data_IF_059906594527
#
_entry.id   IF_059906594527
#
_cell.length_a   1.000
_cell.length_b   1.000
_cell.length_c   1.000
_cell.angle_alpha   90.00
_cell.angle_beta   90.00
_cell.angle_gamma   90.00
#
_symmetry.space_group_name_H-M   'P 1'
#
loop_
_entity.id
_entity.type
_entity.pdbx_description
1 polymer ?
#
# COMPACT_ATOMS: atom_id res chain seq x y z
N UNK A 1 15.58 -15.64 7.59
CA UNK A 1 15.20 -14.76 6.88
C UNK A 1 15.40 -14.86 5.78
N UNK A 2 14.34 -15.10 4.72
CA UNK A 2 14.56 -15.97 3.47
C UNK A 2 15.10 -14.69 2.54
N UNK A 3 15.95 -15.55 1.33
CA UNK A 3 16.07 -14.58 0.55
C UNK A 3 15.39 -14.72 -1.13
N UNK A 4 15.01 -13.53 -1.33
CA UNK A 4 14.74 -14.18 -2.90
C UNK A 4 15.68 -14.64 -4.50
N UNK A 5 14.97 -15.16 -4.67
CA UNK A 5 15.66 -15.85 -5.56
C UNK A 5 14.93 -15.49 -7.25
N UNK A 6 15.62 -14.87 -8.32
CA UNK A 6 14.91 -14.12 -9.38
C UNK A 6 14.39 -15.30 -10.29
N UNK A 7 15.04 -16.72 -10.36
CA UNK A 7 15.26 -17.61 -10.92
C UNK A 7 14.10 -18.39 -10.36
N UNK A 8 13.24 -18.57 -9.66
CA UNK A 8 12.34 -19.42 -8.97
C UNK A 8 11.11 -18.95 -8.14
N UNK A 9 10.05 -18.32 -9.25
CA UNK A 9 8.53 -17.59 -8.59
C UNK A 9 8.27 -18.14 -7.75
N UNK A 10 7.75 -19.44 -7.82
CA UNK A 10 7.04 -20.51 -7.22
C UNK A 10 7.38 -20.85 -5.61
N UNK A 11 9.15 -20.80 -5.30
CA UNK A 11 9.50 -20.66 -4.16
C UNK A 11 9.69 -19.91 -3.45
N UNK A 12 9.93 -18.33 -4.35
CA UNK A 12 9.76 -17.32 -3.52
C UNK A 12 8.26 -16.80 -3.00
N UNK A 13 7.08 -17.51 -3.50
CA UNK A 13 5.58 -17.28 -3.30
C UNK A 13 5.71 -18.05 -1.58
N UNK A 14 5.99 -19.59 -1.72
CA UNK A 14 6.14 -20.46 -0.83
C UNK A 14 6.82 -19.29 0.38
N UNK A 15 8.10 -19.41 0.42
CA UNK A 15 9.13 -18.33 1.13
C UNK A 15 8.24 -17.47 1.52
N UNK A 16 7.50 -16.57 0.97
CA UNK A 16 6.73 -14.73 0.89
C UNK A 16 5.57 -15.53 2.18
N UNK A 17 4.86 -16.40 1.52
CA UNK A 17 3.19 -16.67 2.73
C UNK A 17 4.18 -17.71 3.68
N UNK A 18 5.06 -18.31 3.46
CA UNK A 18 5.54 -18.83 5.14
C UNK A 18 6.11 -18.06 5.96
N UNK A 19 6.61 -16.57 5.63
CA UNK A 19 7.22 -15.65 6.38
C UNK A 19 6.40 -14.53 6.90
N UNK A 20 5.28 -14.29 6.03
CA UNK A 20 4.11 -13.40 5.93
C UNK A 20 2.90 -13.65 5.87
N UNK A 21 2.62 -15.13 6.89
CA UNK A 21 1.36 -16.07 7.12
C UNK A 21 0.60 -14.77 8.07
N UNK A 22 0.56 -14.57 8.65
CA UNK A 22 0.43 -13.27 9.45
C UNK A 22 0.19 -12.37 8.94
N UNK A 23 0.94 -11.50 8.27
CA UNK A 23 0.38 -11.01 7.68
C UNK A 23 -0.75 -10.69 7.14
N UNK A 24 -1.12 -11.78 5.78
CA UNK A 24 -1.81 -11.66 5.31
C UNK A 24 -3.23 -12.37 6.18
N UNK A 25 -3.10 -12.93 7.07
CA UNK A 25 -4.02 -13.31 8.00
C UNK A 25 -4.92 -12.46 8.40
N UNK A 26 -3.84 -11.19 9.06
CA UNK A 26 -4.29 -9.51 9.63
C UNK A 26 -4.80 -8.79 8.47
N UNK A 27 -4.48 -8.71 6.73
CA UNK A 27 -5.14 -8.00 6.49
C UNK A 27 -6.12 -8.60 6.15
N UNK A 28 -6.46 -9.89 5.60
CA UNK A 28 -7.84 -10.30 5.26
C UNK A 28 -8.83 -9.83 6.89
N UNK A 29 -8.47 -9.93 7.82
CA UNK A 29 -9.36 -9.82 8.94
C UNK A 29 -9.70 -8.03 9.32
N UNK A 30 -8.68 -7.60 8.56
CA UNK A 30 -9.35 -5.83 9.04
C UNK A 30 -10.23 -5.82 7.45
N UNK A 31 -9.88 -6.54 6.28
CA UNK A 31 -11.02 -6.68 5.16
C UNK A 31 -12.46 -7.05 5.22
N UNK A 32 -12.38 -7.96 6.00
CA UNK A 32 -13.96 -8.83 6.64
C UNK A 32 -14.46 -7.70 7.93
N UNK A 33 -13.80 -7.30 8.89
CA UNK A 33 -14.54 -6.20 9.43
C UNK A 33 -15.06 -4.88 9.19
N UNK A 34 -14.17 -4.60 8.09
CA UNK A 34 -14.22 -2.79 7.90
C UNK A 34 -15.64 -3.20 6.31
N UNK A 35 -15.75 -4.74 5.73
CA UNK A 35 -16.77 -5.47 4.96
C UNK A 35 -18.05 -5.26 5.62
N UNK A 36 -17.79 -6.02 7.07
CA UNK A 36 -19.09 -6.09 7.99
C UNK A 36 -19.43 -5.26 8.61
N UNK A 37 -18.96 -3.95 8.83
CA UNK A 37 -18.89 -2.59 9.21
C UNK A 37 -19.67 -1.50 7.93
N UNK A 38 -19.37 -2.23 6.63
CA UNK A 38 -19.93 -1.17 5.28
C UNK A 38 -20.76 -2.02 4.84
N UNK A 39 -21.44 -2.85 3.50
CA UNK A 39 -22.20 -2.97 3.11
C UNK A 39 -22.24 -4.51 2.67
N UNK A 40 -21.57 -5.75 3.61
CA UNK A 40 -21.81 -6.48 3.81
C UNK A 40 -20.72 -7.76 2.73
N UNK A 41 -20.51 -6.52 1.63
CA UNK A 41 -20.63 -7.62 0.41
C UNK A 41 -19.13 -7.99 0.50
N UNK A 42 -19.02 -9.09 1.12
CA UNK A 42 -16.89 -9.48 1.48
C UNK A 42 -16.20 -10.32 0.36
N UNK A 43 -17.03 -10.55 -0.96
CA UNK A 43 -16.10 -10.95 -2.11
C UNK A 43 -16.08 -9.47 -2.86
N UNK A 44 -16.54 -8.18 -2.91
CA UNK A 44 -16.70 -7.00 -2.90
C UNK A 44 -15.53 -6.42 -2.75
N UNK A 45 -15.45 -6.78 -0.96
CA UNK A 45 -14.28 -6.37 -0.06
C UNK A 45 -13.13 -6.69 -0.42
N UNK A 46 -12.96 -8.13 -0.21
CA UNK A 46 -11.64 -8.95 -0.96
C UNK A 46 -11.06 -8.53 -2.42
N UNK A 47 -11.94 -8.36 -3.27
CA UNK A 47 -11.65 -7.66 -4.56
C UNK A 47 -10.91 -6.31 -4.59
N UNK A 48 -11.80 -5.63 -3.77
CA UNK A 48 -11.26 -4.03 -3.37
C UNK A 48 -9.84 -3.85 -2.85
N UNK A 49 -9.40 -4.57 -1.20
CA UNK A 49 -8.05 -5.32 -1.55
C UNK A 49 -7.31 -5.40 -2.29
N UNK A 50 -7.45 -6.12 -3.27
CA UNK A 50 -6.58 -6.90 -3.88
C UNK A 50 -6.18 -6.06 -4.96
N UNK A 51 -7.27 -5.24 -5.61
CA UNK A 51 -6.94 -4.09 -7.09
C UNK A 51 -6.41 -2.80 -5.80
N UNK A 52 -6.60 -2.59 -5.31
CA UNK A 52 -5.45 -1.54 -4.01
C UNK A 52 -4.33 -1.23 -3.70
N UNK A 53 -3.95 -2.87 -3.67
CA UNK A 53 -2.83 -3.42 -3.36
C UNK A 53 -1.89 -3.43 -4.28
N UNK A 54 -2.50 -3.50 -5.58
CA UNK A 54 -2.19 -3.75 -7.07
C UNK A 54 -1.97 -1.97 -7.73
N UNK A 55 -2.88 -1.43 -7.67
CA UNK A 55 -2.71 -0.12 -7.57
C UNK A 55 -1.06 0.72 -7.40
N UNK A 56 -1.41 0.34 -5.84
CA UNK A 56 -0.44 0.81 -4.82
C UNK A 56 1.09 0.32 -5.58
N UNK A 57 1.16 -0.47 -6.00
CA UNK A 57 2.27 -1.61 -6.08
C UNK A 57 2.74 -0.91 -7.65
N UNK A 58 1.71 -0.78 -9.02
CA UNK A 58 1.95 -0.18 -10.57
C UNK A 58 2.20 1.44 -10.01
N UNK A 59 1.55 2.07 -9.30
CA UNK A 59 1.77 3.72 -8.95
C UNK A 59 2.92 3.96 -8.56
N UNK A 60 3.24 3.09 -8.06
CA UNK A 60 5.04 3.22 -7.65
C UNK A 60 6.37 2.93 -8.48
N UNK A 61 5.52 1.49 -9.45
CA UNK A 61 6.27 1.28 -10.64
C UNK A 61 6.19 2.59 -11.62
N UNK A 62 5.36 3.08 -12.07
CA UNK A 62 4.93 3.77 -12.87
C UNK A 62 5.97 5.00 -12.96
N UNK A 63 5.19 5.47 -11.16
CA UNK A 63 6.36 6.87 -11.39
C UNK A 63 7.71 6.68 -11.30
N UNK A 64 8.48 5.47 -10.88
CA UNK A 64 9.78 5.23 -11.28
C UNK A 64 10.45 4.95 -12.76
N UNK A 65 9.31 4.90 -13.75
CA UNK A 65 9.55 4.17 -15.01
C UNK A 65 9.37 4.67 -15.53
N UNK A 66 8.25 6.03 -15.21
CA UNK A 66 8.39 7.42 -16.60
C UNK A 66 8.46 8.59 -15.74
N UNK A 67 10.09 8.72 -15.79
CA UNK A 67 10.27 9.71 -15.07
C UNK A 67 10.05 11.17 -15.30
N UNK A 68 9.18 11.32 -16.55
CA UNK A 68 8.99 12.90 -17.33
C UNK A 68 7.73 12.63 -16.84
N UNK A 69 6.55 12.24 -16.17
CA UNK A 69 5.59 12.74 -15.94
C UNK A 69 5.66 13.50 -15.06
N UNK A 70 4.28 14.40 -14.88
CA UNK A 70 3.87 15.38 -13.86
C UNK A 70 4.38 14.74 -12.42
N UNK A 71 3.84 13.96 -12.18
CA UNK A 71 3.88 13.34 -11.09
C UNK A 71 5.16 12.81 -10.57
N UNK A 72 5.77 11.97 -11.30
CA UNK A 72 7.43 11.92 -11.25
C UNK A 72 8.53 12.73 -11.11
N UNK A 73 7.81 13.69 -11.50
CA UNK A 73 8.60 15.11 -11.39
C UNK A 73 8.31 15.64 -9.63
N UNK A 74 7.07 15.69 -9.48
CA UNK A 74 6.53 16.27 -8.12
C UNK A 74 7.44 14.97 -7.03
N UNK A 75 7.44 13.35 -6.92
CA UNK A 75 7.85 12.63 -6.47
C UNK A 75 9.57 13.53 -6.55
N UNK A 76 9.86 13.41 -7.56
CA UNK A 76 11.13 13.75 -7.42
C UNK A 76 11.64 14.63 -6.60
N UNK A 77 11.22 15.81 -6.52
CA UNK A 77 11.11 17.26 -5.68
C UNK A 77 10.75 17.34 -4.49
N UNK A 78 9.62 15.88 -4.13
CA UNK A 78 9.02 15.75 -3.02
C UNK A 78 9.55 14.30 -1.72
N UNK A 79 10.62 14.25 -3.10
CA UNK A 79 11.24 12.70 -1.75
C UNK A 79 12.42 12.99 -2.14
N UNK A 80 13.48 12.78 -3.40
CA UNK A 80 14.31 13.08 -3.66
C UNK A 80 15.68 14.05 -3.44
N UNK A 81 14.69 15.47 -3.52
CA UNK A 81 15.49 16.46 -3.20
C UNK A 81 15.69 17.16 -1.63
N UNK A 82 16.58 18.25 -1.39
CA UNK A 82 16.48 18.72 -0.52
C UNK A 82 15.30 19.49 0.15
N UNK A 83 14.54 19.75 -0.85
CA UNK A 83 13.09 20.27 -0.70
C UNK A 83 13.02 19.15 0.77
N UNK A 84 12.51 17.82 -0.12
CA UNK A 84 11.26 17.09 0.49
C UNK A 84 12.27 16.53 2.06
N UNK A 85 13.29 17.10 2.12
CA UNK A 85 13.72 16.88 3.70
C UNK A 85 13.13 18.13 4.51
N UNK A 86 12.17 19.13 4.28
CA UNK A 86 11.81 20.00 4.47
C UNK A 86 10.16 19.78 5.43
N UNK A 87 9.70 20.15 6.11
CA UNK A 87 8.34 20.44 6.59
C UNK A 87 7.20 20.20 5.51
N UNK A 88 7.46 21.40 4.92
CA UNK A 88 6.81 21.44 3.55
C UNK A 88 6.65 20.18 2.73
N UNK A 89 8.22 19.88 2.05
CA UNK A 89 8.33 18.91 1.10
C UNK A 89 7.97 17.61 1.49
N UNK A 90 7.59 17.30 2.61
CA UNK A 90 7.37 15.88 3.42
C UNK A 90 6.20 15.78 3.32
N UNK A 91 5.51 17.10 4.01
CA UNK A 91 4.08 17.30 3.97
C UNK A 91 2.85 17.02 2.51
N UNK A 92 4.14 17.42 1.69
CA UNK A 92 3.30 17.57 0.42
C UNK A 92 3.26 15.84 -0.28
N UNK A 93 4.54 15.20 0.26
CA UNK A 93 4.84 14.00 -0.35
C UNK A 93 4.07 12.91 0.31
N UNK A 94 3.57 13.10 1.68
CA UNK A 94 2.38 12.53 2.00
C UNK A 94 1.26 12.86 1.57
N UNK A 95 0.51 13.64 1.41
CA UNK A 95 -0.48 14.17 1.10
C UNK A 95 -1.02 13.79 -0.27
N UNK A 96 0.39 13.78 -1.24
CA UNK A 96 -0.34 14.31 -2.59
C UNK A 96 0.66 12.25 -3.22
N UNK A 97 1.46 12.41 -2.58
CA UNK A 97 2.45 11.16 -3.21
C UNK A 97 2.04 9.92 -2.50
N UNK A 98 1.77 9.69 -1.11
CA UNK A 98 1.73 8.52 -0.21
C UNK A 98 0.33 8.50 -0.03
N UNK A 99 -0.14 9.25 -0.03
CA UNK A 99 -1.97 9.10 0.06
C UNK A 99 -2.70 9.26 -1.21
N UNK A 100 -3.05 9.94 -1.91
CA UNK A 100 -3.51 10.08 -3.02
C UNK A 100 -2.96 8.67 -4.62
N UNK A 101 -1.31 9.04 -4.83
CA UNK A 101 -0.76 8.10 -5.67
C UNK A 101 -0.55 6.87 -5.33
N UNK A 102 0.33 6.68 -4.15
CA UNK A 102 0.67 5.48 -3.47
C UNK A 102 -0.33 4.70 -3.02
N UNK A 103 -1.21 4.87 -1.79
CA UNK A 103 -2.40 4.82 -1.40
C UNK A 103 -3.60 4.46 -1.81
N UNK A 104 -3.55 4.55 -3.08
CA UNK A 104 -4.64 4.61 -4.06
C UNK A 104 -6.23 5.37 -3.73
N UNK A 105 -5.90 6.89 -2.83
CA UNK A 105 -6.62 7.91 -3.18
C UNK A 105 -6.57 7.92 -4.77
N UNK A 106 -6.60 8.19 -5.88
CA UNK A 106 -7.16 8.20 -7.00
C UNK A 106 -7.92 7.36 -7.20
N UNK A 107 -7.48 5.68 -7.35
CA UNK A 107 -9.04 4.98 -6.96
C UNK A 107 -10.15 5.20 -6.30
N UNK A 108 -9.46 5.44 -5.28
CA UNK A 108 -11.26 5.88 -4.65
C UNK A 108 -12.23 6.69 -4.85
N UNK A 109 -11.42 8.12 -5.56
CA UNK A 109 -12.47 9.33 -6.12
C UNK A 109 -12.75 8.31 -7.27
N UNK A 110 -12.27 7.59 -8.12
CA UNK A 110 -12.75 7.19 -8.93
C UNK A 110 -14.05 6.00 -8.89
N UNK A 111 -14.05 5.14 -7.61
CA UNK A 111 -15.27 4.92 -7.45
C UNK A 111 -16.05 5.63 -6.96
N UNK A 112 -15.83 6.56 -6.08
CA UNK A 112 -16.78 7.60 -5.94
C UNK A 112 -17.48 8.08 -6.92
N UNK A 113 -16.31 8.65 -7.95
CA UNK A 113 -17.24 9.60 -9.51
C UNK A 113 -17.86 8.15 -10.41
N UNK A 114 -17.73 6.90 -10.59
CA UNK A 114 -18.53 5.98 -10.94
C UNK A 114 -19.91 5.58 -10.46
N UNK A 115 -19.56 5.62 -8.87
CA UNK A 115 -20.99 5.50 -8.18
C UNK A 115 -21.97 6.73 -8.39
N UNK A 116 -21.52 7.86 -8.64
CA UNK A 116 -22.77 8.99 -9.01
C UNK A 116 -22.97 8.76 -10.77
N UNK A 117 -22.05 7.78 -11.59
CA UNK A 117 -23.10 7.51 -12.94
C UNK A 117 -23.77 6.47 -12.94
N UNK A 118 -23.11 5.15 -12.36
CA UNK A 118 -23.63 4.02 -12.03
C UNK A 118 -24.85 3.37 -11.49
N UNK A 119 -24.77 4.62 -10.24
CA UNK A 119 -25.93 4.45 -8.68
C UNK A 119 -25.38 2.97 -8.16
N UNK A 120 -24.47 2.44 -8.24
CA UNK A 120 -23.58 1.47 -7.80
C UNK A 120 -22.49 1.81 -7.26
N UNK A 121 -21.65 1.08 -5.96
CA UNK A 121 -20.22 0.76 -5.70
C UNK A 121 -19.33 -0.70 -6.22
N UNK A 122 -18.55 -0.19 -7.26
CA UNK A 122 -18.33 -1.48 -8.08
C UNK A 122 -17.32 -2.59 -7.12
N UNK A 123 -16.58 -1.24 -6.20
CA UNK A 123 -15.52 -1.80 -5.44
C UNK A 123 -16.00 -1.40 -4.01
N UNK A 124 -15.34 -1.70 -2.41
CA UNK A 124 -16.00 -0.84 -1.21
C UNK A 124 -14.89 0.03 -1.02
N UNK A 125 -15.53 1.08 -1.43
CA UNK A 125 -14.86 2.03 -1.13
C UNK A 125 -14.04 2.31 0.56
N UNK A 126 -14.65 1.93 1.90
CA UNK A 126 -14.21 2.08 2.81
C UNK A 126 -12.46 1.32 2.83
N UNK A 127 -12.35 -0.25 2.34
CA UNK A 127 -11.62 -0.93 2.09
C UNK A 127 -10.45 0.18 1.84
N UNK A 128 -10.65 0.60 0.44
CA UNK A 128 -9.89 1.26 -0.14
C UNK A 128 -9.33 2.66 0.10
N UNK A 129 -10.15 3.29 1.09
CA UNK A 129 -9.94 4.47 1.74
C UNK A 129 -9.07 4.07 3.45
N UNK A 130 -9.80 2.82 3.64
CA UNK A 130 -8.67 2.30 4.60
C UNK A 130 -7.44 2.25 4.23
N UNK A 131 -6.87 1.55 2.84
CA UNK A 131 -5.72 1.17 2.59
C UNK A 131 -4.86 2.45 2.24
N UNK A 132 -5.68 3.49 1.48
CA UNK A 132 -4.39 4.75 1.53
C UNK A 132 -4.29 5.25 2.49
N UNK A 133 -4.88 5.12 3.78
CA UNK A 133 -4.15 6.30 4.78
C UNK A 133 -2.88 5.61 5.16
N UNK A 134 -3.70 3.69 5.78
CA UNK A 134 -2.89 2.63 6.26
C UNK A 134 -1.18 2.57 5.58
N UNK A 135 -1.34 2.87 4.04
CA UNK A 135 -0.04 2.44 3.39
C UNK A 135 1.01 3.78 3.81
N UNK A 136 0.37 5.46 3.86
CA UNK A 136 1.84 6.46 4.18
C UNK A 136 2.06 5.98 5.77
N UNK A 137 1.21 5.66 6.80
CA UNK A 137 1.44 5.48 7.83
C UNK A 137 2.68 4.20 8.03
N UNK A 138 2.18 2.93 7.36
CA UNK A 138 3.63 2.13 7.13
C UNK A 138 4.56 2.25 6.79
N UNK A 139 4.48 3.49 5.68
CA UNK A 139 5.88 3.70 5.05
C UNK A 139 6.75 4.86 5.93
N UNK A 140 6.17 5.20 6.81
CA UNK A 140 6.36 6.49 7.59
C UNK A 140 6.99 5.51 9.07
N UNK A 141 6.65 4.67 9.58
CA UNK A 141 6.37 4.20 10.94
C UNK A 141 7.46 3.00 10.57
N UNK A 142 7.22 2.57 9.65
CA UNK A 142 7.86 0.78 9.60
C UNK A 142 8.90 1.32 8.58
N UNK A 143 9.11 2.14 7.75
CA UNK A 143 10.53 1.84 6.68
C UNK A 143 11.36 3.07 7.26
N UNK A 144 10.90 4.33 7.57
CA UNK A 144 11.83 5.19 7.75
C UNK A 144 12.53 4.74 9.69
N UNK A 145 12.26 3.96 10.24
CA UNK A 145 12.30 4.20 11.87
C UNK A 145 12.38 2.49 12.42
N UNK A 146 12.16 1.29 11.60
CA UNK A 146 12.54 0.11 12.44
C UNK A 146 12.88 -1.14 11.97
N UNK A 147 13.71 -0.79 10.90
CA UNK A 147 14.07 -2.39 9.47
C UNK A 147 15.42 -1.74 9.50
N UNK A 148 16.39 -2.62 9.78
CA UNK A 148 17.74 -3.35 9.01
C UNK A 148 17.81 -4.37 8.83
N UNK A 149 18.20 -4.62 7.45
CA UNK A 149 18.07 -3.90 6.15
C UNK A 149 17.04 -3.52 5.79
N UNK A 150 16.88 -1.89 5.14
CA UNK A 150 15.78 -1.22 4.87
C UNK A 150 15.53 -1.48 3.85
N UNK A 151 14.52 -1.97 3.20
CA UNK A 151 14.11 -2.32 1.98
C UNK A 151 13.96 -1.22 1.13
N UNK A 152 13.68 -0.19 1.66
CA UNK A 152 13.26 1.12 1.42
C UNK A 152 14.97 1.90 0.28
N UNK A 153 15.71 1.65 1.31
CA UNK A 153 17.52 1.98 0.86
C UNK A 153 17.84 1.12 0.31
N UNK A 154 17.15 -0.04 -0.41
CA UNK A 154 17.51 -1.14 -1.71
C UNK A 154 16.65 -0.54 -2.38
N UNK A 155 15.45 -0.40 -2.51
CA UNK A 155 14.85 0.71 -3.69
C UNK A 155 15.90 1.98 -4.45
N UNK A 156 15.83 2.84 -2.97
CA UNK A 156 16.68 4.32 -3.42
C UNK A 156 17.70 3.27 -4.06
N UNK A 157 18.70 2.69 -4.04
CA UNK A 157 20.02 2.27 -5.18
C UNK A 157 19.40 1.74 -6.14
N UNK A 158 18.09 1.17 -6.35
CA UNK A 158 17.65 0.26 -8.10
C UNK A 158 15.84 0.71 -7.57
N UNK A 159 15.91 2.02 -8.17
CA UNK A 159 14.48 2.79 -8.42
C UNK A 159 13.41 1.80 -8.96
N UNK A 160 13.83 0.76 -9.67
CA UNK A 160 12.76 -0.25 -9.70
C UNK A 160 12.40 -1.33 -10.03
N UNK A 161 12.90 -1.68 -8.45
CA UNK A 161 13.35 -2.50 -7.67
C UNK A 161 12.85 -2.81 -6.18
N UNK A 162 12.19 -3.87 -5.58
CA UNK A 162 11.38 -3.61 -3.84
C UNK A 162 10.47 -2.39 -3.90
N UNK A 163 9.49 -2.52 -5.10
CA UNK A 163 8.31 -1.46 -4.70
C UNK A 163 7.17 -1.47 -3.42
N UNK A 164 7.03 -2.64 -3.22
CA UNK A 164 6.08 -2.56 -2.29
C UNK A 164 4.62 -2.52 -2.69
N UNK A 165 3.86 -3.24 -1.97
CA UNK A 165 3.63 -4.72 -1.88
C UNK A 165 4.92 -5.91 -2.16
N UNK A 166 5.21 -6.81 -1.26
CA UNK A 166 6.60 -7.59 -1.64
C UNK A 166 6.14 -8.54 -2.74
N UNK A 167 4.59 -8.76 -2.26
CA UNK A 167 4.12 -10.07 -3.00
C UNK A 167 4.35 -9.47 -4.68
N UNK A 168 3.66 -8.17 -4.86
CA UNK A 168 3.69 -7.65 -6.17
C UNK A 168 5.13 -7.78 -7.26
N UNK A 169 6.12 -7.33 -6.06
CA UNK A 169 7.34 -7.53 -6.24
C UNK A 169 7.93 -8.74 -7.20
N UNK A 170 7.57 -9.88 -5.93
CA UNK A 170 7.55 -11.16 -6.09
C UNK A 170 7.25 -12.02 -7.98
N UNK A 171 5.75 -11.55 -8.06
CA UNK A 171 5.05 -12.25 -8.87
C UNK A 171 5.28 -11.59 -10.53
N UNK A 172 5.57 -9.74 -10.24
CA UNK A 172 6.00 -9.02 -11.06
C UNK A 172 7.76 -9.70 -11.68
N UNK A 173 8.54 -9.92 -10.58
CA UNK A 173 10.28 -10.03 -10.92
C UNK A 173 11.14 -8.57 -10.84
N UNK A 174 9.91 -8.06 -10.13
CA UNK A 174 10.94 -6.64 -9.66
C UNK A 174 11.68 -7.01 -7.98
N UNK A 175 11.29 -7.48 -7.39
CA UNK A 175 12.26 -7.69 -6.52
C UNK A 175 13.80 -8.10 -6.63
N UNK A 176 14.94 -7.99 -5.80
CA UNK A 176 16.54 -7.74 -6.55
C UNK A 176 16.93 -9.27 -5.84
N UNK A 177 17.01 -9.69 -6.90
CA UNK A 177 18.54 -11.08 -6.59
C UNK A 177 18.95 -11.32 -5.17
N UNK A 178 18.89 -11.87 -4.10
CA UNK A 178 19.57 -12.38 -3.08
C UNK A 178 19.43 -11.12 -1.67
N UNK A 179 17.96 -10.50 -2.00
CA UNK A 179 17.57 -9.15 -1.29
C UNK A 179 16.81 -10.58 -0.72
N UNK A 180 16.57 -9.75 1.24
CA UNK A 180 15.73 -10.92 1.77
C UNK A 180 14.38 -10.16 1.74
N UNK A 181 13.08 -11.26 1.58
CA UNK A 181 11.93 -11.19 1.66
C UNK A 181 11.57 -10.59 2.97
N UNK A 182 10.57 -9.05 2.71
CA UNK A 182 10.15 -8.10 3.83
C UNK A 182 9.29 -8.66 4.75
N UNK A 183 9.74 -8.00 5.77
CA UNK A 183 8.95 -8.89 7.23
C UNK A 183 7.08 -7.85 7.26
N UNK A 184 6.52 -8.41 6.45
CA UNK A 184 4.98 -7.45 6.46
C UNK A 184 4.27 -7.81 7.63
N UNK A 185 4.89 -9.14 8.47
CA UNK A 185 3.87 -9.27 9.64
C UNK A 185 3.58 -7.96 10.52
N UNK A 186 4.96 -7.32 10.70
CA UNK A 186 5.19 -6.01 11.87
C UNK A 186 4.30 -4.87 10.78
N UNK A 187 4.33 -4.70 9.43
CA UNK A 187 3.59 -3.95 8.56
C UNK A 187 2.24 -4.00 9.15
N UNK A 188 1.42 -4.92 8.92
CA UNK A 188 0.42 -5.45 9.28
C UNK A 188 -0.62 -5.42 10.85
N UNK A 189 0.86 -5.69 11.76
CA UNK A 189 0.09 -5.04 13.01
C UNK A 189 -0.01 -3.80 13.33
N UNK A 190 0.44 -2.83 12.81
CA UNK A 190 0.03 -1.48 12.69
C UNK A 190 -1.35 -1.34 11.84
N UNK A 191 -1.62 -1.55 10.48
CA UNK A 191 -2.05 -1.56 10.00
C UNK A 191 -3.83 -2.39 10.69
N UNK A 192 -3.41 -3.07 11.33
CA UNK A 192 -4.62 -3.19 12.38
C UNK A 192 -5.06 -2.50 13.24
N UNK A 193 -3.83 -2.07 13.96
CA UNK A 193 -3.92 -0.96 15.27
C UNK A 193 -5.04 0.45 14.67
N UNK A 194 -4.09 0.65 13.25
CA UNK A 194 -5.15 1.77 12.56
C UNK A 194 -6.65 1.28 11.75
N UNK A 195 -6.63 0.06 11.65
CA UNK A 195 -8.28 -0.38 11.20
C UNK A 195 -9.25 -0.52 12.65
N UNK A 196 -8.88 -0.95 13.88
CA UNK A 196 -9.65 -0.81 14.89
C UNK A 196 -9.84 1.47 15.37
N UNK A 197 -9.01 2.04 14.60
CA UNK A 197 -9.17 3.32 14.79
C UNK A 197 -10.23 3.74 13.97
N UNK A 198 -10.35 2.96 12.63
CA UNK A 198 -10.78 3.64 11.44
C UNK A 198 -12.67 3.06 11.61
N UNK A 199 -12.14 1.63 12.50
CA UNK A 199 -13.85 1.69 12.42
C UNK A 199 -14.42 2.21 13.58
N UNK A 200 -13.95 2.33 14.51
CA UNK A 200 -14.50 3.83 15.59
C UNK A 200 -14.99 4.94 14.43
N UNK A 201 -13.45 5.47 13.80
CA UNK A 201 -14.28 7.02 13.29
C UNK A 201 -15.46 6.60 12.39
N UNK A 202 -16.07 5.27 12.05
CA UNK A 202 -16.93 4.85 11.03
C UNK A 202 -17.98 4.89 11.86
N UNK A 203 -17.91 4.23 12.74
CA UNK A 203 -19.56 4.41 13.62
C UNK A 203 -19.82 5.85 14.16
N UNK A 204 -18.50 6.50 14.53
CA UNK A 204 -18.79 7.82 15.05
C UNK A 204 -19.63 8.64 13.55
N UNK A 205 -19.38 8.65 12.51
CA UNK A 205 -19.86 9.24 11.17
C UNK A 205 -21.24 8.38 10.85
N UNK A 206 -21.13 7.18 10.55
CA UNK A 206 -22.73 6.84 10.97
C UNK A 206 -23.35 7.20 12.05
N UNK A 207 -23.16 7.26 12.78
CA UNK A 207 -24.33 8.08 13.67
C UNK A 207 -25.07 9.49 13.60
N UNK A 208 -24.80 10.50 12.69
CA UNK A 208 -24.51 11.75 12.06
C UNK A 208 -25.31 11.77 10.83
N UNK A 209 -25.32 11.22 9.58
CA UNK A 209 -26.21 10.41 8.85
C UNK A 209 -27.42 9.39 8.68
#
# INVERSE_FOLDING_TARGET
>A
MYNYNEKDCINNLIKYYKYNYAASGILFTCCILITFYSDKKYFKGLLSLLIVSWVTWYGHYALHKYPNTPMAKFHKLTHHSPFGKTFWGKFLEYTINEIWTFGGGILWLLVLLLKKITGVYWLNPWVIMWWTISVPLVHEVYYHQTTTPNIHDIHHKHHLTSLHPDIWDIILKTKKDNTPIEDETSIAMVMLVWCIIYLFIMKLLKKRF
#
